data_IF_539497628011
#
_entry.id   IF_539497628011
#
_cell.length_a   1.000
_cell.length_b   1.000
_cell.length_c   1.000
_cell.angle_alpha   90.00
_cell.angle_beta   90.00
_cell.angle_gamma   90.00
#
_symmetry.space_group_name_H-M   'P 1'
#
loop_
_entity.id
_entity.type
_entity.pdbx_description
1 polymer ?
#
# COMPACT_ATOMS: atom_id res chain seq x y z
N UNK A 1 10.32 6.91 2.20
CA UNK A 1 10.80 5.38 2.96
C UNK A 1 11.41 5.72 4.42
N UNK A 2 12.01 6.95 4.54
CA UNK A 2 13.17 7.25 5.74
C UNK A 2 12.46 6.35 7.18
N UNK A 3 10.95 6.83 7.13
CA UNK A 3 9.66 6.41 8.53
C UNK A 3 9.74 5.29 8.32
N UNK A 4 9.43 4.35 7.39
CA UNK A 4 9.53 2.96 7.29
C UNK A 4 10.88 2.14 7.88
N UNK A 5 11.99 2.41 7.31
CA UNK A 5 13.44 2.45 7.42
C UNK A 5 13.49 2.25 9.01
N UNK A 6 13.30 3.82 9.14
CA UNK A 6 13.49 3.67 10.68
C UNK A 6 12.47 3.04 11.70
N UNK A 7 11.62 3.11 11.13
CA UNK A 7 10.59 1.60 12.47
C UNK A 7 11.08 0.09 12.28
N UNK A 8 11.88 -0.31 11.18
CA UNK A 8 12.75 -1.42 11.54
C UNK A 8 11.88 -2.93 11.34
N UNK A 9 10.91 -2.59 10.83
CA UNK A 9 9.64 -3.44 10.38
C UNK A 9 8.48 -3.57 11.74
N UNK A 10 8.53 -2.09 12.21
CA UNK A 10 7.94 -2.06 13.36
C UNK A 10 6.11 -1.59 13.22
N UNK A 11 5.87 -1.43 11.66
CA UNK A 11 4.46 -1.03 11.50
C UNK A 11 4.16 -2.35 11.07
N UNK A 12 2.82 -2.62 10.77
CA UNK A 12 1.68 -3.53 10.65
C UNK A 12 1.37 -3.91 9.27
N UNK A 13 1.26 -2.38 8.80
CA UNK A 13 0.56 -1.95 7.44
C UNK A 13 0.97 -0.61 7.08
N UNK A 14 1.33 -0.49 6.02
CA UNK A 14 1.20 1.25 5.07
C UNK A 14 0.44 1.36 4.53
N UNK A 15 -0.25 2.61 4.23
CA UNK A 15 -1.42 2.89 3.77
C UNK A 15 -0.59 4.50 2.99
N UNK A 16 -0.93 3.92 1.43
CA UNK A 16 -0.05 5.48 1.23
C UNK A 16 -0.82 5.71 -0.47
N UNK A 17 -0.78 6.45 -0.99
CA UNK A 17 -1.63 7.41 -2.39
C UNK A 17 -0.31 6.26 -3.72
N UNK A 18 -1.07 6.22 -4.70
CA UNK A 18 -0.10 6.10 -5.35
C UNK A 18 0.38 7.18 -6.42
N UNK A 19 -0.22 8.59 -6.84
CA UNK A 19 -0.19 9.65 -6.73
C UNK A 19 0.94 10.19 -5.68
N UNK A 20 2.47 10.39 -5.77
CA UNK A 20 2.86 10.98 -5.38
C UNK A 20 4.05 12.03 -5.97
N UNK A 21 4.47 13.07 -5.37
CA UNK A 21 5.44 13.51 -5.72
C UNK A 21 6.76 13.10 -6.06
N UNK A 22 7.98 13.03 -7.07
CA UNK A 22 9.52 12.64 -6.77
C UNK A 22 9.06 10.71 -6.71
N UNK A 23 8.59 10.04 -5.87
CA UNK A 23 8.52 8.77 -6.36
C UNK A 23 7.00 8.14 -6.05
N UNK A 24 6.44 7.80 -7.08
CA UNK A 24 5.37 7.50 -6.98
C UNK A 24 4.79 6.06 -5.85
N UNK A 25 3.79 5.88 -5.50
CA UNK A 25 3.36 4.57 -4.69
C UNK A 25 3.62 3.09 -5.34
N UNK A 26 3.44 2.99 -6.29
CA UNK A 26 3.76 2.05 -6.66
C UNK A 26 5.65 1.70 -6.51
N UNK A 27 6.70 2.60 -7.22
CA UNK A 27 8.06 2.49 -6.50
C UNK A 27 8.22 2.46 -5.26
N UNK A 28 7.43 3.37 -4.11
CA UNK A 28 7.61 3.17 -2.74
C UNK A 28 7.40 1.65 -2.70
N UNK A 29 6.31 1.22 -2.68
CA UNK A 29 5.71 -0.37 -2.39
C UNK A 29 6.51 -1.36 -2.79
N UNK A 30 7.19 -1.38 -3.80
CA UNK A 30 8.82 -1.72 -4.55
C UNK A 30 10.08 -1.85 -3.48
N UNK A 31 10.06 -1.03 -3.20
CA UNK A 31 11.15 -0.42 -2.09
C UNK A 31 11.14 -1.17 -0.92
N UNK A 32 9.87 -0.79 -0.25
CA UNK A 32 9.32 -0.74 1.13
C UNK A 32 9.58 -2.39 1.02
N UNK A 33 8.54 -3.68 0.15
CA UNK A 33 8.59 -4.77 0.16
C UNK A 33 10.06 -5.71 -0.12
N UNK A 34 11.06 -5.15 -0.83
CA UNK A 34 12.56 -5.38 -0.92
C UNK A 34 13.07 -5.44 0.49
N UNK A 35 13.14 -4.24 1.61
CA UNK A 35 13.65 -4.06 2.74
C UNK A 35 12.76 -5.04 3.62
N UNK A 36 11.64 -5.40 3.41
CA UNK A 36 10.41 -5.68 4.31
C UNK A 36 9.74 -6.67 3.63
N UNK A 37 10.31 -8.07 3.21
CA UNK A 37 9.18 -8.47 2.82
C UNK A 37 7.77 -8.81 4.14
N UNK A 38 7.74 -8.88 4.66
CA UNK A 38 6.18 -8.70 5.54
C UNK A 38 5.76 -7.86 5.70
N UNK A 39 5.99 -6.88 5.48
CA UNK A 39 5.47 -5.42 5.25
C UNK A 39 3.77 -5.46 4.67
N UNK A 40 3.26 -5.44 4.98
CA UNK A 40 1.68 -5.10 4.50
C UNK A 40 1.59 -3.94 3.76
N UNK A 41 1.20 -3.59 2.56
CA UNK A 41 0.75 -2.10 1.67
C UNK A 41 -0.56 -2.19 1.04
N UNK A 42 -0.93 -1.16 1.22
CA UNK A 42 -2.39 -0.98 0.64
C UNK A 42 -2.12 0.62 0.08
N UNK A 43 -2.59 0.72 -1.35
CA UNK A 43 -2.62 1.33 -1.81
C UNK A 43 -3.94 1.96 -2.32
N UNK A 44 -3.71 3.37 -2.69
CA UNK A 44 -5.07 4.17 -3.04
C UNK A 44 -4.91 5.00 -4.14
N UNK A 45 -6.07 5.70 -4.83
CA UNK A 45 -5.84 5.87 -6.10
C UNK A 45 -7.19 6.33 -7.14
N UNK A 46 -7.13 7.81 -7.55
CA UNK A 46 -8.02 8.26 -7.99
C UNK A 46 -8.12 7.99 -9.65
N UNK A 47 -6.94 7.35 -9.93
CA UNK A 47 -7.33 7.06 -11.79
C UNK A 47 -6.90 5.99 -11.95
N UNK A 48 -8.16 4.91 -12.97
CA UNK A 48 -8.16 3.68 -13.22
C UNK A 48 -6.72 3.06 -13.93
N UNK A 49 -6.02 3.88 -14.86
CA UNK A 49 -5.00 3.41 -14.97
C UNK A 49 -3.81 2.93 -14.29
N UNK A 50 -4.06 3.75 -13.22
CA UNK A 50 -2.88 3.49 -11.69
C UNK A 50 -3.54 2.07 -11.20
N UNK A 51 -4.49 2.17 -11.06
CA UNK A 51 -5.18 0.52 -10.32
C UNK A 51 -4.63 -0.65 -11.14
N UNK A 52 -4.52 -0.09 -12.88
CA UNK A 52 -4.28 -1.34 -13.49
C UNK A 52 -2.82 -1.75 -13.45
N UNK A 53 -1.64 -0.34 -13.15
CA UNK A 53 -0.17 -0.79 -12.86
C UNK A 53 -0.13 -1.09 -11.62
N UNK A 54 -1.04 -0.64 -10.75
CA UNK A 54 -0.93 -2.04 -9.24
C UNK A 54 -1.08 -3.14 -9.53
N UNK A 55 -1.92 -3.49 -9.83
CA UNK A 55 -2.05 -5.00 -10.17
C UNK A 55 -0.76 -5.83 -11.02
N UNK A 56 -0.07 -4.98 -10.82
CA UNK A 56 1.24 -5.38 -11.54
C UNK A 56 2.42 -5.81 -10.01
N UNK A 57 1.73 -5.67 -9.35
CA UNK A 57 2.22 -5.49 -7.59
C UNK A 57 1.47 -6.28 -7.05
N UNK A 58 0.66 -7.70 -7.35
CA UNK A 58 0.13 -9.08 -6.76
C UNK A 58 1.49 -9.57 -6.45
N UNK A 59 1.20 -9.46 -4.67
CA UNK A 59 1.80 -10.54 -4.18
C UNK A 59 3.11 -9.22 -3.18
N UNK A 60 3.01 -8.33 -3.30
CA UNK A 60 3.57 -7.29 -2.91
C UNK A 60 2.95 -6.02 -2.32
N UNK A 61 2.10 -5.99 -2.81
CA UNK A 61 0.91 -4.85 -2.33
C UNK A 61 -0.31 -6.24 -1.67
N UNK A 62 -1.58 -5.80 -0.31
CA UNK A 62 -2.58 -6.18 0.06
C UNK A 62 -3.42 -5.86 -0.84
N UNK A 63 -3.66 -4.88 -1.01
CA UNK A 63 -4.96 -4.13 -1.92
C UNK A 63 -5.09 -2.67 -2.61
N UNK A 64 -6.07 -2.32 -3.51
CA UNK A 64 -6.03 -1.20 -4.01
C UNK A 64 -7.36 -0.26 -4.23
N UNK A 65 -7.15 0.66 -3.09
CA UNK A 65 -8.20 1.44 -2.42
C UNK A 65 -8.48 1.99 -4.01
N UNK A 66 -10.12 2.47 -4.68
CA UNK A 66 -10.65 3.31 -5.46
C UNK A 66 -10.90 4.79 -4.65
N UNK A 67 -10.08 5.78 -5.02
CA UNK A 67 -11.30 7.12 -4.57
C UNK A 67 -11.78 7.51 -5.38
N UNK A 68 -13.20 7.66 -5.21
CA UNK A 68 -13.14 8.30 -3.64
C UNK A 68 -14.18 7.06 -2.96
N UNK A 69 -13.45 7.09 -1.46
CA UNK A 69 -14.29 6.58 -0.53
C UNK A 69 -14.83 6.53 0.95
N UNK A 70 -15.60 6.02 1.31
CA UNK A 70 -16.05 6.21 2.54
C UNK A 70 -15.36 5.62 3.65
N UNK A 71 -14.95 6.75 5.12
CA UNK A 71 -14.34 6.05 5.82
C UNK A 71 -14.55 4.42 6.30
N UNK A 72 -16.29 4.47 6.40
CA UNK A 72 -16.18 3.28 6.25
C UNK A 72 -15.93 2.13 5.49
N UNK A 73 -15.68 2.12 4.40
CA UNK A 73 -14.85 1.75 3.69
C UNK A 73 -13.36 1.34 3.42
N UNK A 74 -12.52 2.40 3.74
CA UNK A 74 -11.32 2.12 4.18
C UNK A 74 -10.93 1.94 4.88
N UNK A 75 -11.68 1.66 6.62
CA UNK A 75 -12.08 0.77 8.11
C UNK A 75 -12.16 -0.11 7.15
N UNK A 76 -12.91 -0.84 6.77
CA UNK A 76 -13.22 -2.34 6.09
C UNK A 76 -11.74 -2.96 5.51
N UNK A 77 -11.29 -2.06 4.49
CA UNK A 77 -10.00 -2.76 3.48
C UNK A 77 -8.86 -2.74 4.47
N UNK A 78 -8.53 -1.37 5.80
CA UNK A 78 -7.07 -1.64 6.54
C UNK A 78 -7.53 -2.86 7.71
N UNK A 79 -8.41 -3.21 8.19
CA UNK A 79 -9.31 -3.95 9.08
C UNK A 79 -8.72 -5.86 7.71
N UNK A 80 -9.52 -5.82 6.61
CA UNK A 80 -9.12 -6.60 6.07
C UNK A 80 -7.63 -6.98 5.78
N UNK A 81 -6.68 -6.35 5.80
CA UNK A 81 -5.55 -6.16 5.47
C UNK A 81 -4.64 -6.36 6.83
N UNK A 82 -5.07 -6.06 7.94
CA UNK A 82 -4.35 -6.52 9.01
C UNK A 82 -5.02 -7.90 9.35
N UNK A 83 -6.10 -8.51 8.95
CA UNK A 83 -6.39 -9.70 9.18
C UNK A 83 -5.50 -11.13 8.28
N UNK A 84 -5.73 -10.42 7.22
CA UNK A 84 -5.00 -11.52 6.15
C UNK A 84 -3.71 -11.87 6.62
N UNK A 85 -3.10 -12.95 7.37
CA UNK A 85 -1.27 -13.51 7.49
C UNK A 85 -1.09 -13.79 6.54
N UNK A 86 -0.13 -13.61 5.77
CA UNK A 86 0.96 -13.95 4.98
C UNK A 86 1.60 -14.69 5.27
#
# INVERSE_FOLDING_TARGET
LALIRAAHGGYDLVVSDIRMPEMDGIQMAKAAASLFPAMKILLMTGYADQRERAEELNGVIVDVVQKPFTLAEIRARVEQALACFA
#
